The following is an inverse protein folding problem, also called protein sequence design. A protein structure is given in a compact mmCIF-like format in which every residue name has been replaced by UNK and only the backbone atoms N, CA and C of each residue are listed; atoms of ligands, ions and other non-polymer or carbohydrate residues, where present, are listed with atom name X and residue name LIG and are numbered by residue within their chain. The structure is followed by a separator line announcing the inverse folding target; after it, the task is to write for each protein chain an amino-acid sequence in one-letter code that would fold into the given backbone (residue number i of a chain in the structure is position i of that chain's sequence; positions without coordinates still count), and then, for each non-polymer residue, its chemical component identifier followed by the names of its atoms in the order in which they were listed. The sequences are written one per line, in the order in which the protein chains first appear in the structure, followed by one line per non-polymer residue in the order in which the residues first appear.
data_IF_415161220357
#
_entry.id   IF_415161220357
#
_cell.length_a   1.000
_cell.length_b   1.000
_cell.length_c   1.000
_cell.angle_alpha   90.00
_cell.angle_beta   90.00
_cell.angle_gamma   90.00
#
_symmetry.space_group_name_H-M   'P 1'
#
loop_
_entity.id
_entity.type
_entity.pdbx_description
1 polymer ?
#
# COMPACT_ATOMS: atom_id res chain seq x y z
N UNK A 1 13.88 3.57 1.59
CA UNK A 1 13.80 2.58 3.06
C UNK A 1 13.08 3.42 3.82
N UNK A 2 13.11 5.18 3.42
CA UNK A 2 12.70 5.85 3.99
C UNK A 2 11.04 5.93 4.59
N UNK A 3 9.74 5.35 3.87
CA UNK A 3 8.73 5.25 4.35
C UNK A 3 8.48 4.30 5.89
N UNK A 4 9.28 2.89 5.37
CA UNK A 4 8.88 1.86 6.10
C UNK A 4 9.53 2.16 7.65
N UNK A 5 10.73 2.78 8.17
CA UNK A 5 11.42 3.84 9.25
C UNK A 5 10.15 4.45 10.01
N UNK A 6 10.10 5.71 8.97
CA UNK A 6 9.37 6.37 9.75
C UNK A 6 7.67 5.71 10.08
N UNK A 7 6.64 5.18 9.33
CA UNK A 7 5.54 4.84 9.50
C UNK A 7 5.60 3.46 10.95
N UNK A 8 7.07 2.64 10.86
CA UNK A 8 6.83 1.68 11.98
C UNK A 8 6.36 1.94 13.41
N UNK A 9 6.99 3.32 13.70
CA UNK A 9 6.36 3.31 15.26
C UNK A 9 4.92 3.39 15.24
N UNK A 10 4.05 3.64 14.85
CA UNK A 10 2.88 3.81 14.40
C UNK A 10 1.78 2.47 14.59
N UNK A 11 2.00 1.86 13.72
CA UNK A 11 1.79 0.60 13.44
C UNK A 11 2.03 -1.08 14.43
N UNK A 12 1.25 -1.71 14.99
CA UNK A 12 1.39 -3.21 15.41
C UNK A 12 2.46 -3.78 14.53
N UNK A 13 1.95 -3.88 13.09
CA UNK A 13 2.69 -4.63 12.21
C UNK A 13 3.18 -4.08 10.79
N UNK A 14 4.34 -4.31 10.02
CA UNK A 14 3.83 -3.79 8.68
C UNK A 14 4.06 -5.21 7.99
N UNK A 15 3.84 -5.46 7.01
CA UNK A 15 4.00 -6.59 5.64
C UNK A 15 4.86 -5.75 4.54
N UNK A 16 6.27 -6.06 3.94
CA UNK A 16 6.08 -5.62 2.65
C UNK A 16 6.26 -7.01 1.51
N UNK A 17 5.99 -6.18 0.28
CA UNK A 17 5.73 -7.19 -0.71
C UNK A 17 4.91 -8.03 -1.09
N UNK A 18 3.39 -7.42 -0.30
CA UNK A 18 2.35 -8.86 -0.13
C UNK A 18 1.48 -9.03 -1.25
N UNK A 19 1.78 -10.47 -1.88
CA UNK A 19 1.15 -10.64 -2.88
C UNK A 19 -0.62 -10.93 -2.58
N UNK A 20 -0.89 -10.37 -3.69
CA UNK A 20 -2.96 -10.76 -3.71
C UNK A 20 -2.72 -11.75 -4.80
N UNK A 21 -3.36 -12.68 -4.55
CA UNK A 21 -3.98 -13.97 -5.00
C UNK A 21 -5.51 -13.74 -4.76
N UNK A 22 -5.00 -14.64 -6.16
CA UNK A 22 -6.92 -16.07 -6.37
C UNK A 22 -6.52 -16.76 -6.46
N UNK A 23 -7.31 -18.24 -5.66
CA UNK A 23 -6.44 -19.24 -6.02
C UNK A 23 -5.14 -19.41 -6.49
N UNK A 24 -4.78 -20.49 -7.06
CA UNK A 24 -3.08 -19.87 -8.17
C UNK A 24 -2.69 -18.98 -8.70
N UNK A 25 -3.56 -17.97 -9.01
CA UNK A 25 -3.07 -16.82 -10.35
C UNK A 25 -2.97 -15.46 -8.74
N UNK A 26 -1.72 -14.71 -9.10
CA UNK A 26 -1.02 -13.78 -8.93
C UNK A 26 -2.16 -12.68 -9.35
N UNK A 27 -2.57 -11.71 -8.85
CA UNK A 27 -3.24 -11.04 -9.49
C UNK A 27 -2.64 -9.38 -9.09
N UNK A 28 -2.09 -9.61 -7.75
CA UNK A 28 -1.22 -8.02 -7.71
C UNK A 28 -0.40 -8.12 -7.10
N UNK A 29 0.22 -7.25 -6.30
CA UNK A 29 1.36 -6.84 -4.85
C UNK A 29 0.57 -5.99 -4.27
N UNK A 30 0.81 -6.06 -3.09
CA UNK A 30 0.78 -4.37 -1.83
C UNK A 30 2.36 -4.13 -1.68
N UNK A 31 2.89 -2.98 -1.71
CA UNK A 31 4.47 -2.83 -1.30
C UNK A 31 4.41 -2.77 -0.16
N UNK A 32 3.49 -1.85 0.91
CA UNK A 32 3.50 -2.03 2.06
C UNK A 32 2.11 -2.05 2.59
N UNK A 33 2.12 -3.38 3.44
CA UNK A 33 0.80 -3.14 4.39
C UNK A 33 1.11 -2.80 5.60
N UNK A 34 0.05 -1.84 6.39
CA UNK A 34 0.51 -1.57 7.57
C UNK A 34 -1.01 -2.21 8.84
N UNK A 35 -0.98 -2.43 9.62
CA UNK A 35 -1.77 -2.72 10.67
C UNK A 35 -1.88 -2.22 11.77
N UNK A 36 -2.95 -1.82 12.36
CA UNK A 36 -3.24 -0.84 13.59
C UNK A 36 -4.11 -1.29 14.33
N UNK A 37 -4.34 -2.30 15.17
CA UNK A 37 -5.25 -3.26 15.43
C UNK A 37 -6.34 -3.87 14.10
N UNK A 38 -7.42 -3.39 13.99
CA UNK A 38 -8.70 -3.67 13.07
C UNK A 38 -8.31 -2.86 12.20
N UNK A 39 -7.68 -1.60 11.74
CA UNK A 39 -6.89 -0.56 10.56
C UNK A 39 -5.93 -1.17 10.05
N UNK A 40 -6.34 -1.06 8.42
CA UNK A 40 -5.33 -1.55 7.52
C UNK A 40 -5.07 -0.25 6.82
N UNK A 41 -3.47 -0.21 6.50
CA UNK A 41 -3.18 1.33 6.13
C UNK A 41 -2.37 0.36 4.73
N UNK A 42 -2.81 0.78 3.18
CA UNK A 42 -1.75 0.21 2.36
C UNK A 42 -1.22 1.30 1.66
N UNK A 43 0.01 1.29 1.59
CA UNK A 43 0.95 2.12 1.03
C UNK A 43 1.36 1.41 -0.19
N UNK A 44 1.45 2.19 -1.44
CA UNK A 44 1.92 1.95 -3.23
C UNK A 44 3.15 2.96 -3.32
N UNK A 45 4.41 2.18 -3.19
CA UNK A 45 5.26 2.97 -3.15
C UNK A 45 6.05 3.12 -4.66
N UNK A 46 5.98 4.52 -5.14
CA UNK A 46 6.98 4.68 -6.61
C UNK A 46 7.95 5.45 -6.32
N UNK A 47 8.92 5.42 -6.80
CA UNK A 47 10.02 6.29 -7.49
C UNK A 47 10.29 7.37 -7.96
N UNK A 48 8.39 7.74 -8.67
CA UNK A 48 8.66 9.05 -9.82
C UNK A 48 7.03 9.81 -8.89
N UNK A 49 6.69 10.44 -9.71
CA UNK A 49 5.30 11.06 -9.58
C UNK A 49 4.09 10.42 -10.27
N UNK A 50 4.60 9.04 -10.05
CA UNK A 50 3.00 7.95 -10.97
C UNK A 50 1.83 8.24 -10.14
N UNK A 51 1.40 9.06 -9.82
CA UNK A 51 -0.06 8.54 -8.95
C UNK A 51 -1.06 8.13 -9.68
N UNK A 52 -1.23 8.04 -10.93
CA UNK A 52 -2.00 8.12 -11.98
C UNK A 52 -2.23 6.39 -12.06
N UNK A 53 -1.14 5.39 -11.72
CA UNK A 53 -0.91 4.57 -11.83
C UNK A 53 -1.51 3.79 -10.00
N UNK A 54 -1.00 4.80 -9.29
CA UNK A 54 -1.04 4.77 -8.04
C UNK A 54 -2.88 4.14 -7.72
N UNK A 55 -3.35 5.38 -8.38
CA UNK A 55 -4.78 5.19 -8.15
C UNK A 55 -5.70 4.63 -9.08
N UNK A 56 -5.04 3.55 -10.17
CA UNK A 56 -5.82 2.08 -10.88
C UNK A 56 -5.36 1.22 -9.88
N UNK A 57 -4.17 1.13 -9.16
CA UNK A 57 -3.67 0.31 -8.27
C UNK A 57 -4.65 -0.05 -7.36
N UNK A 58 -5.09 1.26 -6.88
CA UNK A 58 -6.29 1.16 -5.60
C UNK A 58 -7.58 0.88 -6.21
N UNK A 59 -7.88 1.16 -7.47
CA UNK A 59 -8.88 0.49 -8.01
C UNK A 59 -9.02 -0.97 -8.15
N UNK A 60 -8.16 -1.25 -8.17
CA UNK A 60 -7.56 -3.23 -8.10
C UNK A 60 -7.59 -3.71 -7.22
N UNK A 61 -6.97 -2.77 -5.95
CA UNK A 61 -7.15 -3.44 -4.62
C UNK A 61 -8.78 -3.63 -3.76
N UNK A 62 -9.37 -2.30 -4.19
CA UNK A 62 -11.46 -2.66 -3.45
C UNK A 62 -11.70 -3.71 -4.67
N UNK A 63 -11.43 -3.91 -5.58
CA UNK A 63 -12.16 -5.29 -6.23
C UNK A 63 -11.46 -6.77 -5.64
N UNK A 64 -10.30 -6.75 -5.25
CA UNK A 64 -9.73 -8.31 -4.94
C UNK A 64 -10.05 -8.34 -3.25
N UNK A 65 -9.54 -6.82 -2.98
CA UNK A 65 -10.01 -7.21 -0.80
C UNK A 65 -10.89 -6.74 -0.46
N UNK A 66 -12.20 -7.42 0.04
CA UNK A 66 -13.12 -7.20 0.27
C UNK A 66 -13.59 -6.55 1.86
N UNK A 67 -12.13 -5.72 2.14
CA UNK A 67 -11.90 -5.14 3.36
C UNK A 67 -12.07 -3.61 3.31
N UNK A 68 -12.34 -2.62 4.23
CA UNK A 68 -11.96 -1.61 4.04
C UNK A 68 -10.25 -1.12 4.61
N UNK A 69 -9.76 -0.53 3.68
CA UNK A 69 -8.61 -0.12 4.05
C UNK A 69 -8.48 1.46 4.11
N UNK A 70 -7.43 1.97 4.12
CA UNK A 70 -7.17 3.47 3.56
C UNK A 70 -5.65 3.41 2.57
N UNK A 71 -5.92 3.80 1.57
CA UNK A 71 -4.90 3.82 0.81
C UNK A 71 -3.97 5.15 0.29
N UNK A 72 -2.60 4.63 0.63
CA UNK A 72 -1.44 5.74 0.20
C UNK A 72 -0.42 5.63 -0.85
N UNK A 73 -0.20 6.61 -1.28
CA UNK A 73 1.03 6.87 -2.25
C UNK A 73 1.83 7.55 -2.10
N UNK A 74 3.16 6.84 -1.68
CA UNK A 74 4.37 7.43 -1.51
C UNK A 74 5.38 7.76 -2.55
N UNK A 75 5.56 8.96 -2.93
CA UNK A 75 6.66 9.28 -4.02
C UNK A 75 8.32 9.38 -3.69
N UNK A 76 8.69 8.01 -3.83
CA UNK A 76 10.26 8.01 -3.35
C UNK A 76 11.16 9.07 -3.56
N UNK A 77 10.74 9.99 -4.44
CA UNK A 77 11.80 10.80 -5.64
C UNK A 77 11.50 12.12 -4.73
N UNK A 78 10.18 12.28 -3.85
CA UNK A 78 9.96 13.58 -3.52
C UNK A 78 9.68 13.85 -2.08
N UNK A 79 9.49 12.50 -1.44
CA UNK A 79 9.09 12.05 -0.10
C UNK A 79 7.73 12.20 0.20
N UNK A 80 6.88 12.88 -0.74
CA UNK A 80 5.40 12.77 -0.44
C UNK A 80 4.57 11.95 -0.03
N UNK A 81 3.84 11.91 0.93
CA UNK A 81 2.95 10.66 0.91
C UNK A 81 1.33 11.68 1.03
N UNK A 82 0.64 10.96 0.16
CA UNK A 82 -0.80 11.64 -0.09
C UNK A 82 -1.90 10.26 -0.15
N UNK A 83 -2.60 10.58 0.58
CA UNK A 83 -3.94 9.52 1.07
C UNK A 83 -4.97 9.81 -0.75
N UNK A 84 -4.95 8.45 -0.89
CA UNK A 84 -6.12 8.69 -2.54
C UNK A 84 -7.18 7.33 -2.23
#
# INVERSE_FOLDING_TARGET
MDLVERIRPEYDSLSLHVPIRAKKRMLGEIDVLARKGSKIDIYEVKCSHRIVKAKRQKRKMHKYLQTKFNFFFYCGSSGSLIML
#
